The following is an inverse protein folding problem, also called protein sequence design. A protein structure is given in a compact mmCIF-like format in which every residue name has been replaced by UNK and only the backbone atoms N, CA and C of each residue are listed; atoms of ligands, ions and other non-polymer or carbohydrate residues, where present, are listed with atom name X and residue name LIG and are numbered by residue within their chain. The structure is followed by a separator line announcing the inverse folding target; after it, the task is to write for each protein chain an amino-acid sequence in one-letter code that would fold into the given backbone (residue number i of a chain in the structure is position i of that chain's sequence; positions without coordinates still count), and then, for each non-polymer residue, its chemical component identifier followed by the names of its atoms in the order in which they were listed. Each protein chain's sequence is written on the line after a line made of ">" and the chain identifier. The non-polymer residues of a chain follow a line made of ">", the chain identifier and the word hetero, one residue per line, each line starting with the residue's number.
data_IF_050723271748
#
_entry.id   IF_050723271748
#
_cell.length_a   1.000
_cell.length_b   1.000
_cell.length_c   1.000
_cell.angle_alpha   90.00
_cell.angle_beta   90.00
_cell.angle_gamma   90.00
#
_symmetry.space_group_name_H-M   'P 1'
#
loop_
_entity.id
_entity.type
_entity.pdbx_description
1 polymer ?
#
# COMPACT_ATOMS: atom_id res chain seq x y z
N UNK A 1 -6.86 -12.73 23.23
CA UNK A 1 -6.28 -13.94 22.73
C UNK A 1 -6.10 -15.24 22.95
N UNK A 2 -5.90 -16.15 21.85
CA UNK A 2 -6.17 -17.94 22.62
C UNK A 2 -4.21 -18.14 22.25
N UNK A 3 -4.27 -19.26 22.88
CA UNK A 3 -3.36 -20.44 22.40
C UNK A 3 -4.28 -21.65 22.36
N UNK A 4 -3.21 -21.57 20.78
CA UNK A 4 -3.47 -23.51 20.19
C UNK A 4 -3.07 -24.49 21.14
N UNK A 5 -4.57 -25.28 21.35
CA UNK A 5 -3.73 -26.31 22.22
C UNK A 5 -4.02 -27.63 21.10
N UNK A 6 -4.77 -27.70 20.01
CA UNK A 6 -4.76 -29.01 19.12
C UNK A 6 -5.31 -28.38 17.90
N UNK A 7 -4.49 -29.18 16.76
CA UNK A 7 -4.99 -28.60 15.50
C UNK A 7 -3.76 -27.69 15.10
N UNK A 8 -3.97 -27.24 13.60
CA UNK A 8 -3.05 -26.22 13.34
C UNK A 8 -3.73 -25.41 12.56
N UNK A 9 -4.00 -24.06 12.52
CA UNK A 9 -4.65 -23.19 11.62
C UNK A 9 -3.54 -22.20 10.84
N UNK A 10 -3.42 -21.64 9.45
CA UNK A 10 -3.02 -19.95 9.42
C UNK A 10 -3.72 -19.28 9.39
N UNK A 11 -3.23 -18.17 10.13
CA UNK A 11 -3.74 -16.65 9.95
C UNK A 11 -3.30 -15.56 9.36
N UNK A 12 -4.18 -14.92 9.11
CA UNK A 12 -3.92 -13.75 8.83
C UNK A 12 -3.83 -12.38 10.08
N UNK A 13 -2.53 -12.18 10.06
CA UNK A 13 -2.32 -10.36 11.52
C UNK A 13 -2.08 -9.54 10.82
N UNK A 14 -2.73 -9.26 9.32
CA UNK A 14 -2.60 -7.98 8.53
C UNK A 14 -3.08 -6.89 9.43
N UNK A 15 -4.35 -6.51 9.96
CA UNK A 15 -4.82 -5.77 11.01
C UNK A 15 -3.84 -5.25 11.97
N UNK A 16 -3.00 -5.80 12.46
CA UNK A 16 -1.56 -6.38 13.59
C UNK A 16 -0.52 -5.77 13.13
N UNK A 17 -0.47 -6.25 12.03
CA UNK A 17 1.04 -6.20 11.72
C UNK A 17 1.00 -5.12 10.46
N UNK A 18 0.43 -5.22 9.74
CA UNK A 18 -0.10 -4.28 8.29
C UNK A 18 0.39 -5.44 7.09
N UNK A 19 1.02 -6.68 7.32
CA UNK A 19 1.60 -8.12 6.55
C UNK A 19 0.55 -8.85 6.28
N UNK A 20 0.22 -8.90 4.81
CA UNK A 20 -1.25 -9.70 4.48
C UNK A 20 -0.56 -11.30 4.54
N UNK A 21 0.42 -11.56 4.83
CA UNK A 21 0.72 -12.89 4.27
C UNK A 21 0.53 -13.61 5.81
N UNK A 22 -0.48 -14.93 5.45
CA UNK A 22 -1.06 -15.75 6.15
C UNK A 22 0.36 -16.24 7.80
N UNK A 23 0.05 -16.35 8.28
CA UNK A 23 1.28 -17.00 9.42
C UNK A 23 0.81 -18.35 9.96
N UNK A 24 1.74 -19.76 9.62
CA UNK A 24 1.10 -20.60 10.45
C UNK A 24 0.97 -20.96 11.92
N UNK A 25 0.08 -21.54 12.33
CA UNK A 25 0.00 -21.28 13.97
C UNK A 25 -0.31 -22.72 14.11
N UNK A 26 0.69 -23.10 15.63
CA UNK A 26 0.83 -24.67 15.78
C UNK A 26 0.68 -24.65 17.21
N UNK A 27 0.27 -26.29 17.53
CA UNK A 27 -0.11 -26.45 18.78
C UNK A 27 0.56 -25.76 19.66
N UNK A 28 0.80 -24.54 20.73
CA UNK A 28 1.54 -23.60 21.66
C UNK A 28 1.33 -22.68 21.67
N UNK A 29 1.39 -21.80 20.00
CA UNK A 29 1.47 -20.68 19.56
C UNK A 29 -0.11 -19.52 19.62
N UNK A 30 0.39 -18.61 19.79
CA UNK A 30 -0.44 -17.11 20.41
C UNK A 30 -1.42 -16.93 18.79
N UNK A 31 -2.85 -17.02 19.54
CA UNK A 31 -3.96 -16.48 18.77
C UNK A 31 -4.21 -14.97 18.73
N UNK A 32 -3.71 -13.97 18.14
CA UNK A 32 -4.49 -12.41 18.43
C UNK A 32 -5.24 -12.09 18.34
N UNK A 33 -6.49 -11.61 19.22
CA UNK A 33 -7.15 -10.52 18.86
C UNK A 33 -7.22 -9.58 17.68
N UNK A 34 -8.18 -9.56 16.49
CA UNK A 34 -8.05 -9.03 15.69
C UNK A 34 -7.70 -9.58 14.42
N UNK A 35 -7.00 -11.11 14.76
CA UNK A 35 -6.38 -11.73 13.43
C UNK A 35 -7.79 -12.59 13.12
N UNK A 36 -7.76 -13.12 11.67
CA UNK A 36 -8.81 -14.49 11.21
C UNK A 36 -8.00 -15.59 10.93
N UNK A 37 -9.13 -16.76 10.99
CA UNK A 37 -8.07 -17.97 10.27
C UNK A 37 -8.13 -17.70 8.59
N UNK A 38 -7.82 -18.26 7.87
CA UNK A 38 -7.46 -18.38 6.77
C UNK A 38 -7.70 -19.73 6.19
N UNK A 39 -7.37 -20.51 7.29
CA UNK A 39 -6.91 -22.30 6.92
C UNK A 39 -6.78 -22.98 7.74
N UNK A 40 -7.51 -24.10 7.71
CA UNK A 40 -7.03 -25.31 8.94
C UNK A 40 -8.02 -24.85 10.11
N UNK A 41 -8.07 -25.85 10.68
CA UNK A 41 -9.05 -25.98 11.95
C UNK A 41 -8.25 -26.29 13.39
N UNK A 42 -8.16 -25.54 14.40
CA UNK A 42 -7.07 -25.95 16.17
C UNK A 42 -8.59 -25.88 17.20
N UNK A 43 -8.73 -26.39 18.19
CA UNK A 43 -8.84 -26.05 19.03
C UNK A 43 -8.10 -24.81 19.95
N UNK A 44 -8.72 -23.96 21.19
CA UNK A 44 -7.76 -23.30 21.64
C UNK A 44 -8.54 -22.75 22.84
N UNK A 45 -7.26 -22.11 23.52
CA UNK A 45 -8.05 -21.56 25.02
C UNK A 45 -7.80 -20.33 25.19
N UNK A 46 -8.68 -19.66 25.53
CA UNK A 46 -8.94 -18.22 25.63
C UNK A 46 -7.68 -17.99 26.90
N UNK A 47 -6.97 -17.06 26.41
CA UNK A 47 -6.01 -16.52 27.77
C UNK A 47 -6.14 -14.73 27.77
N UNK A 48 -6.71 -13.95 27.01
CA UNK A 48 -6.78 -12.72 27.69
C UNK A 48 -8.27 -12.09 26.88
N UNK A 49 -9.07 -11.46 27.50
CA UNK A 49 -10.38 -11.02 26.83
C UNK A 49 -9.99 -9.48 27.08
N UNK A 50 -11.28 -8.75 26.70
CA UNK A 50 -11.40 -7.03 26.80
C UNK A 50 -10.29 -6.24 26.08
N UNK A 51 -10.18 -5.68 27.58
CA UNK A 51 -8.85 -4.52 27.37
C UNK A 51 -7.46 -5.38 27.69
N UNK A 52 -6.95 -6.48 27.91
CA UNK A 52 -6.14 -7.17 28.12
C UNK A 52 -5.72 -7.74 26.68
N UNK A 53 -6.42 -7.90 25.50
CA UNK A 53 -6.55 -8.45 24.89
C UNK A 53 -5.23 -7.46 23.63
N UNK A 54 -4.57 -7.99 22.63
CA UNK A 54 -3.48 -7.48 22.11
C UNK A 54 -3.86 -6.35 21.46
N UNK A 55 -5.13 -6.16 20.16
CA UNK A 55 -5.89 -5.74 19.56
C UNK A 55 -6.14 -3.94 20.35
N UNK A 56 -6.71 -4.73 21.93
CA UNK A 56 -7.11 -3.63 22.53
C UNK A 56 -6.05 -2.63 23.44
N UNK A 57 -4.80 -3.53 23.51
CA UNK A 57 -3.11 -2.57 23.95
C UNK A 57 -3.36 -1.99 23.14
N UNK A 58 -2.90 -2.26 21.77
CA UNK A 58 -2.81 -1.64 20.47
C UNK A 58 -3.31 0.13 20.50
N UNK A 59 -4.71 -0.21 20.55
CA UNK A 59 -5.64 0.86 20.12
C UNK A 59 -5.56 1.72 21.67
N UNK A 60 -5.11 1.52 22.64
CA UNK A 60 -5.03 1.83 23.71
C UNK A 60 -4.39 3.00 23.64
N UNK A 61 -3.11 2.58 22.93
CA UNK A 61 -1.79 3.32 23.07
C UNK A 61 -1.81 4.26 21.59
N UNK A 62 -2.68 3.87 20.54
CA UNK A 62 -2.87 5.12 19.73
C UNK A 62 -3.92 6.01 19.82
N UNK A 63 -4.99 5.71 21.05
CA UNK A 63 -5.71 6.81 22.00
C UNK A 63 -5.25 7.26 22.16
N UNK A 64 -3.85 7.10 22.71
CA UNK A 64 -2.92 8.09 23.86
C UNK A 64 -2.62 9.74 22.87
N UNK A 65 -3.32 10.40 23.02
CA UNK A 65 -3.26 12.34 22.71
C UNK A 65 -1.83 12.69 22.51
N UNK A 66 -1.29 12.00 21.94
CA UNK A 66 -0.05 13.39 22.21
C UNK A 66 -0.49 14.87 21.71
N UNK A 67 -0.46 15.40 22.46
CA UNK A 67 -0.72 17.01 22.62
C UNK A 67 0.25 17.67 21.35
N UNK A 68 -0.28 18.00 19.88
CA UNK A 68 0.42 18.68 19.08
C UNK A 68 0.88 20.10 19.24
N UNK A 69 2.28 20.10 19.37
CA UNK A 69 2.45 22.28 19.89
C UNK A 69 2.09 22.78 18.42
N UNK A 70 1.11 23.66 19.08
CA UNK A 70 1.12 24.57 17.26
C UNK A 70 1.86 25.65 17.60
N UNK A 71 2.17 26.09 16.79
CA UNK A 71 3.41 27.37 16.85
C UNK A 71 2.50 28.68 17.17
N UNK A 72 1.35 28.72 16.37
CA UNK A 72 0.50 29.85 16.69
C UNK A 72 0.05 30.10 17.83
N UNK A 73 -0.62 28.74 18.28
CA UNK A 73 -1.09 28.72 20.13
C UNK A 73 0.16 28.96 20.83
N UNK A 74 1.32 29.16 20.75
CA UNK A 74 2.35 29.46 21.89
C UNK A 74 2.94 30.76 21.37
N UNK A 75 2.75 31.11 19.98
CA UNK A 75 3.12 32.26 20.00
C UNK A 75 1.97 33.07 20.24
N UNK A 76 0.65 33.05 20.66
CA UNK A 76 -0.96 34.05 21.16
C UNK A 76 -0.24 34.30 22.49
N UNK A 77 0.16 32.79 23.01
CA UNK A 77 0.31 32.50 24.93
C UNK A 77 1.43 33.41 24.83
N UNK A 78 2.48 33.45 24.19
CA UNK A 78 3.35 34.45 24.76
C UNK A 78 3.42 35.96 24.28
N UNK A 79 2.71 36.52 23.59
CA UNK A 79 2.13 37.50 23.57
C UNK A 79 1.39 38.31 24.59
N UNK A 80 0.20 37.26 24.85
CA UNK A 80 -0.76 37.28 26.11
C UNK A 80 0.02 37.62 27.78
N UNK A 81 1.28 36.77 27.83
CA UNK A 81 1.92 36.71 29.18
C UNK A 81 2.66 37.72 29.25
N UNK A 82 3.15 38.30 27.93
CA UNK A 82 4.19 39.56 28.14
C UNK A 82 3.08 40.65 28.28
N UNK A 83 1.76 40.66 27.48
CA UNK A 83 0.67 41.57 28.23
C UNK A 83 0.15 42.03 29.14
N UNK A 84 -0.09 40.57 29.55
CA UNK A 84 -0.45 40.25 31.45
C UNK A 84 1.23 40.84 32.22
N UNK A 85 1.66 40.49 31.90
CA UNK A 85 2.94 41.23 33.14
C UNK A 85 3.54 42.70 32.56
N UNK A 86 3.03 43.35 31.67
CA UNK A 86 2.85 44.67 31.33
C UNK A 86 1.49 45.46 32.33
N UNK A 87 0.58 44.71 31.59
CA UNK A 87 -0.77 45.37 32.20
C UNK A 87 -1.12 45.73 33.97
N UNK A 88 -0.07 44.76 34.94
CA UNK A 88 0.04 45.01 36.19
C UNK A 88 1.04 46.11 36.27
N UNK A 89 1.83 47.17 36.26
CA UNK A 89 2.36 48.01 36.31
C UNK A 89 1.50 48.90 35.89
N UNK A 90 1.01 49.23 34.49
CA UNK A 90 0.19 50.28 34.32
C UNK A 90 -0.85 50.26 34.55
N UNK A 91 -1.58 49.42 34.86
CA UNK A 91 -3.42 49.47 36.17
C UNK A 91 -2.87 50.27 37.26
N UNK A 92 -1.68 50.11 38.09
CA UNK A 92 -0.84 50.63 38.98
C UNK A 92 -0.91 52.05 38.94
N UNK A 93 -0.17 52.13 37.85
CA UNK A 93 0.10 53.80 38.00
C UNK A 93 -1.18 54.22 37.06
N UNK A 94 -2.14 53.77 36.29
CA UNK A 94 -3.73 54.49 35.66
C UNK A 94 -3.90 54.94 37.30
N UNK A 95 -4.13 53.67 37.95
CA UNK A 95 -4.89 53.86 39.43
C UNK A 95 -4.55 55.07 40.03
N UNK A 96 -2.84 54.91 39.85
CA UNK A 96 -2.02 56.20 41.07
C UNK A 96 -2.57 57.13 40.22
N UNK A 97 -2.07 57.86 39.21
CA UNK A 97 -3.06 58.91 38.21
C UNK A 97 -4.20 59.18 38.59
N UNK A 98 -5.00 58.16 38.75
CA UNK A 98 -6.59 58.92 38.46
C UNK A 98 -7.23 59.49 39.87
N UNK A 99 -6.43 58.06 40.93
CA UNK A 99 -6.38 58.61 42.67
C UNK A 99 -6.02 60.31 43.11
N UNK A 100 -4.64 60.10 42.68
CA UNK A 100 -3.97 61.21 43.87
C UNK A 100 -3.69 61.98 42.78
N UNK A 101 -3.65 62.44 41.46
CA UNK A 101 -3.49 63.48 40.96
C UNK A 101 -4.50 64.06 39.85
N UNK A 102 -5.64 63.07 39.60
CA UNK A 102 -6.81 64.03 39.13
C UNK A 102 -7.68 63.85 40.55
N UNK A 103 -7.91 63.14 41.50
CA UNK A 103 -8.42 63.25 42.81
C UNK A 103 -10.07 62.59 42.20
N UNK A 104 -10.25 61.85 41.89
CA UNK A 104 -11.25 60.68 41.67
C UNK A 104 -11.81 59.94 42.90
N UNK A 105 -12.95 59.58 43.05
CA UNK A 105 -13.25 58.55 44.18
C UNK A 105 -12.56 57.76 43.94
N UNK A 106 -12.41 56.43 45.09
CA UNK A 106 -11.60 55.09 45.04
C UNK A 106 -12.53 54.37 44.05
N UNK A 107 -13.89 54.31 44.09
CA UNK A 107 -14.74 53.89 43.09
C UNK A 107 -14.44 54.32 41.61
N UNK A 108 -14.38 55.31 41.38
CA UNK A 108 -14.27 55.76 39.95
C UNK A 108 -12.63 55.95 39.12
N UNK A 109 -11.70 55.71 40.31
CA UNK A 109 -10.46 55.60 39.52
C UNK A 109 -10.34 54.24 39.48
N UNK A 110 -10.72 53.06 40.08
CA UNK A 110 -11.00 51.76 39.77
C UNK A 110 -11.77 51.23 38.44
N UNK A 111 -12.55 52.09 38.38
CA UNK A 111 -13.68 52.17 36.82
C UNK A 111 -12.57 52.14 35.76
N UNK A 112 -12.06 53.80 35.86
CA UNK A 112 -11.22 54.10 34.73
C UNK A 112 -9.75 53.42 34.34
N UNK A 113 -9.86 52.36 35.76
CA UNK A 113 -8.28 51.94 35.78
C UNK A 113 -8.39 50.73 34.60
N UNK A 114 -9.77 49.68 35.35
CA UNK A 114 -10.51 48.73 34.83
C UNK A 114 -10.72 48.93 33.07
N UNK A 115 -11.12 50.19 32.61
CA UNK A 115 -11.63 50.63 31.47
C UNK A 115 -10.20 50.89 30.54
N UNK A 116 -9.30 51.05 30.86
CA UNK A 116 -7.80 51.57 30.44
C UNK A 116 -7.13 49.86 30.18
N UNK A 117 -7.42 49.46 31.10
CA UNK A 117 -6.68 47.52 31.25
C UNK A 117 -7.53 46.83 30.16
N UNK A 118 -8.57 46.71 29.96
CA UNK A 118 -9.43 46.30 29.18
C UNK A 118 -9.22 46.42 27.80
N UNK A 119 -8.95 47.91 27.68
CA UNK A 119 -8.58 48.26 26.19
C UNK A 119 -7.25 47.65 25.62
N UNK A 120 -6.05 47.12 26.52
CA UNK A 120 -5.37 46.64 26.00
C UNK A 120 -4.97 45.39 25.73
N UNK A 121 -5.87 44.37 26.20
CA UNK A 121 -6.03 43.20 26.09
C UNK A 121 -6.57 42.71 24.39
N UNK A 122 -5.88 42.04 23.79
CA UNK A 122 -6.20 42.15 22.33
C UNK A 122 -7.58 40.64 22.29
N UNK A 123 -8.26 41.08 22.79
CA UNK A 123 -9.85 39.74 22.86
C UNK A 123 -9.74 39.32 21.16
N UNK A 124 -9.75 40.65 20.22
CA UNK A 124 -9.94 40.55 19.06
C UNK A 124 -8.92 39.11 18.33
N UNK A 125 -7.73 39.10 18.87
CA UNK A 125 -7.30 38.58 18.04
C UNK A 125 -7.33 36.99 18.10
N UNK A 126 -7.45 36.60 19.62
CA UNK A 126 -8.05 34.99 19.80
C UNK A 126 -9.29 34.71 19.38
N UNK A 127 -9.61 35.93 19.31
CA UNK A 127 -11.21 35.62 18.34
C UNK A 127 -11.36 35.34 17.44
N UNK A 128 -10.90 36.06 16.58
CA UNK A 128 -10.48 35.77 15.02
C UNK A 128 -9.98 34.35 14.27
N UNK A 129 -8.36 34.08 15.53
CA UNK A 129 -8.10 33.21 15.05
C UNK A 129 -9.02 31.88 14.89
N UNK A 130 -9.66 31.64 16.52
CA UNK A 130 -10.54 31.01 16.80
C UNK A 130 -11.38 30.74 16.09
N UNK A 131 -12.03 31.69 15.30
CA UNK A 131 -13.17 31.86 14.27
C UNK A 131 -12.57 31.03 12.91
N UNK A 132 -11.22 31.74 12.37
CA UNK A 132 -10.51 31.63 11.28
C UNK A 132 -10.20 29.63 11.21
N UNK A 133 -10.35 29.33 12.33
CA UNK A 133 -9.69 27.60 12.76
C UNK A 133 -11.27 27.03 12.53
N UNK A 134 -12.26 27.52 13.28
CA UNK A 134 -13.57 27.11 13.00
C UNK A 134 -14.03 27.05 11.76
N UNK A 135 -13.67 27.96 11.11
CA UNK A 135 -14.31 27.58 9.46
C UNK A 135 -13.70 26.99 8.75
N UNK A 136 -12.30 27.08 9.39
CA UNK A 136 -11.70 25.83 8.19
C UNK A 136 -12.16 24.16 8.56
N UNK A 137 -12.30 24.15 9.73
CA UNK A 137 -12.47 22.76 10.79
C UNK A 137 -14.00 22.31 9.46
N UNK A 138 -15.17 23.08 9.88
CA UNK A 138 -16.13 23.15 8.89
C UNK A 138 -16.22 22.84 7.69
N UNK A 139 -15.12 24.04 6.96
CA UNK A 139 -14.72 23.36 5.75
C UNK A 139 -14.45 21.76 5.03
N UNK A 140 -13.49 21.34 6.29
CA UNK A 140 -13.37 20.29 6.09
C UNK A 140 -14.31 18.99 6.14
N UNK A 141 -15.04 19.23 7.48
CA UNK A 141 -16.58 18.68 8.09
C UNK A 141 -17.27 18.00 6.78
N UNK A 142 -17.29 18.97 5.53
CA UNK A 142 -18.26 19.32 4.87
C UNK A 142 -17.27 18.19 3.36
N UNK A 143 -16.09 18.03 3.92
CA UNK A 143 -15.62 17.12 2.61
C UNK A 143 -15.35 16.19 3.56
N UNK A 144 -16.47 15.81 4.71
CA UNK A 144 -16.49 14.35 5.22
C UNK A 144 -15.32 14.04 6.10
N UNK A 145 -14.39 15.35 6.30
CA UNK A 145 -13.23 15.25 7.20
C UNK A 145 -13.48 15.54 8.78
N UNK A 146 -13.14 14.47 9.88
CA UNK A 146 -13.24 14.90 10.90
C UNK A 146 -11.94 15.71 11.41
N UNK A 147 -11.74 16.75 12.25
CA UNK A 147 -11.26 17.37 12.78
C UNK A 147 -10.82 17.12 13.93
N UNK A 148 -10.08 16.63 14.96
CA UNK A 148 -10.06 15.86 16.37
C UNK A 148 -9.58 17.66 17.07
N UNK A 149 -8.72 18.34 16.88
CA UNK A 149 -8.04 19.54 17.04
C UNK A 149 -7.89 20.61 15.83
N UNK A 150 -8.43 21.98 16.65
CA UNK A 150 -8.85 23.19 15.42
C UNK A 150 -7.64 23.53 15.17
N UNK A 151 -6.20 23.27 15.71
CA UNK A 151 -4.87 24.14 15.43
C UNK A 151 -3.88 23.04 14.98
N UNK A 152 -4.63 21.83 13.66
CA UNK A 152 -4.34 20.43 13.80
C UNK A 152 -4.40 21.09 12.16
N UNK A 153 -5.23 22.37 11.55
CA UNK A 153 -5.42 23.28 10.67
C UNK A 153 -4.18 23.94 10.20
N UNK A 154 -3.61 24.51 11.09
CA UNK A 154 -2.65 25.11 11.12
C UNK A 154 -1.14 23.93 10.40
N UNK A 155 -1.49 23.14 11.33
CA UNK A 155 -0.11 21.93 10.83
C UNK A 155 -0.16 21.42 9.69
N UNK A 156 -1.31 21.07 9.14
CA UNK A 156 -1.48 20.77 7.66
C UNK A 156 -1.57 21.67 6.73
N UNK A 157 -1.77 23.13 7.08
CA UNK A 157 -1.26 24.25 6.14
C UNK A 157 0.25 24.21 5.73
N UNK A 158 1.31 23.22 6.99
CA UNK A 158 2.26 23.61 6.89
C UNK A 158 3.20 22.42 6.67
N UNK A 159 2.59 21.54 6.02
CA UNK A 159 2.89 20.48 5.54
C UNK A 159 4.31 19.93 4.42
N UNK A 160 5.24 20.11 4.64
CA UNK A 160 6.55 20.53 3.36
C UNK A 160 6.88 19.35 2.81
N UNK A 161 6.41 17.83 3.75
CA UNK A 161 6.35 16.37 3.18
C UNK A 161 5.86 15.64 3.63
N UNK A 162 4.84 14.89 2.51
CA UNK A 162 3.64 13.86 2.76
C UNK A 162 4.51 12.53 2.86
N UNK A 163 3.93 11.50 3.24
CA UNK A 163 4.67 10.27 3.42
C UNK A 163 3.14 9.76 3.35
N UNK A 164 3.24 8.30 2.22
CA UNK A 164 2.46 8.50 2.13
C UNK A 164 2.96 6.33 1.81
N UNK A 165 1.65 5.64 2.80
CA UNK A 165 1.69 3.95 2.28
C UNK A 165 0.92 3.97 0.91
N UNK A 166 1.41 2.85 0.20
CA UNK A 166 1.37 2.30 -1.03
C UNK A 166 -0.04 1.67 -1.35
N UNK A 167 -0.12 0.54 -0.35
CA UNK A 167 -1.39 -0.79 -0.08
C UNK A 167 -2.64 0.19 0.73
N UNK A 168 -3.77 0.54 0.05
CA UNK A 168 -5.04 0.80 0.78
C UNK A 168 -5.08 2.48 0.79
N UNK A 169 -4.15 2.95 0.42
CA UNK A 169 -4.36 4.23 0.38
C UNK A 169 -3.85 4.64 -0.80
N UNK A 170 -2.99 4.57 -1.41
CA UNK A 170 -2.81 5.08 -3.03
C UNK A 170 -3.50 3.96 -4.37
N UNK A 171 -3.33 2.76 -3.79
CA UNK A 171 -4.26 1.78 -4.05
C UNK A 171 -5.40 1.69 -3.40
N UNK A 172 -6.57 0.95 -4.23
CA UNK A 172 -7.52 0.40 -3.08
C UNK A 172 -7.52 -0.51 -2.28
N UNK A 173 -6.68 -1.65 -2.14
CA UNK A 173 -6.01 -2.47 -1.71
C UNK A 173 -6.95 -3.84 -2.38
N UNK A 174 -7.14 -4.03 -3.59
CA UNK A 174 -7.67 -4.83 -4.28
C UNK A 174 -6.52 -5.18 -5.86
N UNK A 175 -6.28 -5.97 -5.47
CA UNK A 175 -5.55 -7.09 -7.13
C UNK A 175 -6.50 -6.78 -8.29
N UNK A 176 -6.12 -6.41 -9.35
CA UNK A 176 -6.70 -7.24 -10.70
C UNK A 176 -5.15 -7.73 -11.43
N UNK A 177 -6.10 -8.63 -12.48
CA UNK A 177 -5.19 -9.52 -13.52
C UNK A 177 -5.28 -8.68 -14.70
N UNK A 178 -3.67 -7.76 -14.78
CA UNK A 178 -3.58 -6.99 -16.16
C UNK A 178 -3.25 -7.78 -17.33
N UNK A 179 -2.33 -8.95 -17.36
CA UNK A 179 -2.60 -9.44 -18.58
C UNK A 179 -1.89 -11.01 -18.36
N UNK A 180 -2.90 -11.94 -18.81
CA UNK A 180 -1.70 -13.76 -19.29
C UNK A 180 -0.85 -13.73 -19.96
N UNK A 181 -0.09 -14.27 -19.95
CA UNK A 181 1.31 -14.17 -21.07
C UNK A 181 1.27 -16.02 -21.25
N UNK A 182 1.29 -17.03 -22.48
CA UNK A 182 1.50 -17.98 -22.60
C UNK A 182 2.88 -18.17 -22.41
N UNK A 183 3.43 -19.31 -21.66
CA UNK A 183 5.08 -19.55 -21.60
C UNK A 183 5.30 -20.85 -22.65
N UNK A 184 6.52 -20.47 -23.47
CA UNK A 184 6.84 -21.73 -24.48
C UNK A 184 8.41 -21.49 -24.08
N UNK A 185 8.60 -22.56 -23.57
CA UNK A 185 10.23 -22.92 -23.67
C UNK A 185 9.96 -22.10 -25.02
N UNK A 186 11.24 -21.60 -25.59
CA UNK A 186 12.19 -21.77 -27.24
C UNK A 186 12.81 -22.99 -27.26
N UNK A 187 11.97 -24.10 -27.57
CA UNK A 187 13.10 -24.94 -27.66
C UNK A 187 13.88 -24.28 -29.23
N UNK A 188 15.13 -24.69 -29.04
CA UNK A 188 16.25 -24.59 -30.33
C UNK A 188 15.78 -25.40 -31.02
N UNK A 189 15.44 -24.65 -32.23
CA UNK A 189 15.09 -25.26 -33.75
C UNK A 189 16.61 -25.40 -33.91
N UNK A 190 17.42 -26.87 -33.53
CA UNK A 190 18.65 -27.18 -34.47
C UNK A 190 18.35 -28.46 -34.77
N UNK A 191 17.84 -28.08 -36.27
CA UNK A 191 18.06 -29.49 -37.20
C UNK A 191 17.30 -28.77 -38.76
N UNK A 192 18.54 -28.59 -39.46
CA UNK A 192 18.60 -28.84 -40.67
C UNK A 192 17.12 -28.65 -41.23
N UNK A 193 17.40 -27.39 -41.87
CA UNK A 193 17.04 -27.03 -43.80
C UNK A 193 18.21 -26.39 -44.04
N UNK A 194 18.56 -26.64 -45.00
CA UNK A 194 19.65 -26.34 -45.79
C UNK A 194 18.69 -25.80 -46.87
N UNK A 195 18.75 -23.99 -47.46
CA UNK A 195 18.50 -23.91 -48.76
C UNK A 195 18.28 -23.04 -49.38
N UNK A 196 19.54 -22.68 -49.80
CA UNK A 196 19.75 -21.28 -50.67
C UNK A 196 19.91 -19.92 -50.52
N UNK A 197 21.28 -19.60 -50.97
CA UNK A 197 21.49 -18.40 -51.16
C UNK A 197 21.24 -17.45 -52.14
N UNK A 198 21.09 -16.59 -51.85
CA UNK A 198 20.26 -15.03 -52.38
C UNK A 198 21.07 -13.85 -52.14
N UNK A 199 22.14 -13.48 -52.32
CA UNK A 199 22.92 -11.81 -52.41
C UNK A 199 22.26 -11.13 -52.14
N UNK A 200 22.64 -10.14 -52.02
CA UNK A 200 22.83 -8.70 -52.12
C UNK A 200 23.36 -7.98 -51.08
N UNK A 201 24.60 -7.41 -51.53
CA UNK A 201 25.64 -6.32 -50.40
C UNK A 201 24.47 -5.11 -50.96
N UNK A 202 24.97 -3.75 -49.62
CA UNK A 202 24.54 -2.76 -49.75
C UNK A 202 25.88 -2.27 -48.81
N UNK A 203 26.73 -1.89 -48.73
CA UNK A 203 27.59 -1.20 -47.92
C UNK A 203 27.44 0.24 -47.67
N UNK A 204 27.67 0.29 -46.64
CA UNK A 204 29.19 1.71 -46.53
C UNK A 204 28.32 2.50 -44.88
N UNK A 205 29.20 2.86 -44.20
CA UNK A 205 30.34 3.76 -43.42
C UNK A 205 29.71 5.16 -42.83
N UNK A 206 29.95 5.59 -42.03
CA UNK A 206 30.36 6.69 -41.33
C UNK A 206 30.86 6.34 -39.91
N UNK A 207 31.70 6.17 -39.41
CA UNK A 207 32.66 7.04 -39.08
C UNK A 207 32.55 7.78 -37.39
N UNK A 208 33.51 7.03 -36.71
CA UNK A 208 33.97 7.61 -35.25
C UNK A 208 34.30 8.81 -35.26
N UNK A 209 33.88 9.56 -34.47
CA UNK A 209 34.63 10.49 -33.11
C UNK A 209 34.39 10.20 -31.75
N UNK A 210 35.74 9.74 -31.14
CA UNK A 210 35.97 9.72 -30.18
C UNK A 210 36.39 11.21 -29.41
N UNK A 211 35.78 11.97 -28.31
CA UNK A 211 36.45 12.76 -27.50
C UNK A 211 36.43 12.38 -26.12
N UNK A 212 37.98 12.32 -25.38
CA UNK A 212 37.97 12.00 -23.83
C UNK A 212 37.40 13.42 -23.27
N UNK A 213 37.03 12.82 -22.06
CA UNK A 213 37.84 13.69 -20.30
C UNK A 213 37.07 13.20 -19.49
N UNK A 214 37.93 12.34 -18.49
CA UNK A 214 37.89 12.76 -17.04
C UNK A 214 37.16 13.36 -16.11
N UNK A 215 36.90 12.79 -15.02
CA UNK A 215 37.08 13.50 -13.87
C UNK A 215 36.29 14.10 -13.25
N UNK A 216 35.55 13.35 -12.48
CA UNK A 216 34.77 13.17 -11.16
C UNK A 216 33.96 13.00 -10.22
N UNK A 217 34.90 12.12 -9.51
CA UNK A 217 34.27 11.33 -8.19
C UNK A 217 34.03 12.41 -7.06
N UNK A 218 32.63 12.53 -7.29
CA UNK A 218 32.67 12.77 -5.54
C UNK A 218 31.18 12.45 -5.08
N UNK A 219 30.98 11.31 -4.33
CA UNK A 219 29.66 11.63 -2.99
C UNK A 219 28.27 12.25 -3.66
N UNK A 220 27.20 11.84 -4.26
CA UNK A 220 25.64 11.75 -3.70
C UNK A 220 25.63 10.76 -3.90
N UNK A 221 25.34 9.39 -2.61
CA UNK A 221 25.04 8.52 -2.39
C UNK A 221 23.02 8.98 -2.03
N UNK A 222 22.05 8.89 -3.01
CA UNK A 222 20.56 8.86 -1.97
C UNK A 222 19.92 9.72 -2.93
N UNK A 223 19.78 9.98 -3.96
CA UNK A 223 18.19 10.87 -4.45
C UNK A 223 18.43 10.09 -6.23
N UNK A 224 18.22 8.90 -6.16
CA UNK A 224 17.94 8.03 -7.27
C UNK A 224 16.37 7.74 -7.10
N UNK A 225 14.96 8.10 -7.76
CA UNK A 225 14.19 7.47 -8.41
C UNK A 225 12.81 8.42 -8.39
N UNK A 226 12.46 9.30 -9.34
CA UNK A 226 10.80 9.68 -9.72
C UNK A 226 11.36 10.46 -11.17
N UNK A 227 12.50 9.60 -12.41
CA UNK A 227 11.84 10.68 -13.23
C UNK A 227 11.42 9.01 -14.44
N UNK A 228 9.98 8.78 -14.02
CA UNK A 228 9.38 8.11 -15.24
C UNK A 228 8.21 9.00 -15.56
N UNK A 229 8.38 8.73 -16.78
CA UNK A 229 7.13 9.45 -17.21
C UNK A 229 5.94 9.14 -16.95
N UNK A 230 5.11 9.60 -16.27
CA UNK A 230 3.71 9.52 -16.00
C UNK A 230 3.14 9.74 -17.60
N UNK A 231 3.33 8.70 -18.27
CA UNK A 231 2.28 8.40 -20.12
C UNK A 231 0.82 8.48 -19.38
N UNK A 232 0.23 9.22 -19.31
CA UNK A 232 -1.26 9.88 -19.44
C UNK A 232 -2.16 7.80 -19.71
N UNK A 233 -2.50 7.28 -18.66
CA UNK A 233 -2.89 6.05 -19.18
C UNK A 233 -4.56 6.53 -18.63
N UNK A 234 -4.88 7.14 -20.17
CA UNK A 234 -6.40 7.17 -19.96
C UNK A 234 -6.96 5.42 -19.89
N UNK A 235 -8.39 5.41 -19.48
CA UNK A 235 -8.98 4.56 -19.00
C UNK A 235 -9.39 4.12 -20.17
N UNK A 236 -8.79 3.55 -21.43
CA UNK A 236 -9.38 2.78 -22.53
C UNK A 236 -9.53 1.38 -22.33
N UNK A 237 -10.58 1.66 -22.96
CA UNK A 237 -10.96 -0.60 -23.09
C UNK A 237 -9.55 -1.26 -23.32
N UNK A 238 -9.34 -2.07 -23.00
CA UNK A 238 -8.05 -3.14 -22.67
C UNK A 238 -8.39 -3.66 -24.28
N UNK A 239 -7.87 -3.29 -25.39
CA UNK A 239 -7.76 -4.11 -26.73
C UNK A 239 -7.14 -5.12 -26.28
N UNK A 240 -7.19 -6.15 -26.73
CA UNK A 240 -6.95 -7.27 -27.16
C UNK A 240 -5.37 -7.22 -27.33
N UNK A 241 -4.40 -6.74 -27.23
CA UNK A 241 -3.27 -6.67 -27.75
C UNK A 241 -2.85 -8.00 -28.00
N UNK A 242 -2.24 -8.29 -29.41
CA UNK A 242 -1.69 -9.68 -29.83
C UNK A 242 -0.58 -10.12 -29.16
N UNK A 243 -0.76 -10.69 -28.40
CA UNK A 243 0.38 -12.00 -28.10
C UNK A 243 0.82 -12.93 -28.84
N UNK A 244 1.44 -13.71 -28.92
CA UNK A 244 2.06 -14.62 -30.35
C UNK A 244 1.60 -16.08 -30.52
N UNK A 245 0.20 -15.82 -29.27
CA UNK A 245 0.05 -17.02 -28.80
C UNK A 245 -1.21 -17.16 -29.65
N UNK A 246 -1.50 -17.85 -30.20
CA UNK A 246 -3.08 -18.04 -31.28
C UNK A 246 -4.26 -18.06 -30.11
N UNK A 247 -5.20 -17.69 -30.29
CA UNK A 247 -6.87 -17.56 -29.90
C UNK A 247 -6.81 -18.90 -29.28
N UNK A 248 -7.10 -19.87 -29.57
CA UNK A 248 -7.10 -21.29 -29.22
C UNK A 248 -6.40 -21.46 -27.79
N UNK A 249 -5.07 -21.09 -27.73
CA UNK A 249 -4.37 -21.45 -26.41
C UNK A 249 -4.61 -20.83 -25.08
N UNK A 250 -5.49 -19.65 -25.49
CA UNK A 250 -5.20 -18.70 -24.45
C UNK A 250 -7.21 -18.87 -24.39
N UNK A 251 -8.00 -19.79 -24.29
CA UNK A 251 -9.14 -20.42 -24.91
C UNK A 251 -8.98 -21.58 -23.59
N UNK A 252 -8.27 -22.37 -23.64
CA UNK A 252 -7.33 -23.58 -22.94
C UNK A 252 -7.20 -22.97 -21.79
N UNK A 253 -6.35 -22.27 -21.61
CA UNK A 253 -5.83 -21.64 -20.54
C UNK A 253 -7.15 -20.64 -19.21
N UNK A 254 -7.82 -20.40 -20.25
CA UNK A 254 -9.07 -19.56 -19.89
C UNK A 254 -10.28 -20.65 -19.01
N UNK A 255 -10.22 -21.40 -19.77
CA UNK A 255 -11.18 -23.18 -19.40
C UNK A 255 -10.27 -23.61 -17.91
N UNK A 256 -9.10 -23.90 -18.20
CA UNK A 256 -8.53 -24.23 -17.03
C UNK A 256 -8.80 -23.48 -15.84
N UNK A 257 -8.13 -22.18 -15.54
CA UNK A 257 -8.55 -21.23 -14.60
C UNK A 257 -9.81 -21.30 -14.55
N UNK A 258 -11.15 -21.43 -15.18
CA UNK A 258 -12.27 -21.13 -14.80
C UNK A 258 -12.37 -22.50 -14.04
N UNK A 259 -12.62 -23.42 -14.74
CA UNK A 259 -12.47 -24.59 -13.76
C UNK A 259 -12.05 -24.94 -12.35
N UNK A 260 -10.60 -24.06 -11.76
CA UNK A 260 -9.65 -23.84 -10.90
C UNK A 260 -10.58 -22.97 -10.24
N UNK A 261 -10.88 -22.23 -10.10
CA UNK A 261 -11.68 -20.99 -9.92
C UNK A 261 -12.72 -21.89 -9.07
N UNK A 262 -13.35 -22.67 -9.44
CA UNK A 262 -14.58 -23.51 -9.20
C UNK A 262 -14.59 -24.46 -7.83
N UNK A 263 -13.40 -24.99 -7.72
CA UNK A 263 -12.96 -25.99 -6.82
C UNK A 263 -11.56 -24.98 -5.90
N UNK A 264 -11.08 -24.32 -6.07
CA UNK A 264 -10.39 -23.74 -4.94
C UNK A 264 -11.19 -22.48 -3.95
N UNK A 265 -11.49 -22.97 -3.14
CA UNK A 265 -12.24 -22.30 -1.72
C UNK A 265 -11.41 -21.30 -0.89
N UNK A 266 -10.23 -20.87 -1.49
CA UNK A 266 -9.45 -19.74 -1.01
C UNK A 266 -9.89 -18.50 -0.87
N UNK A 267 -9.86 -17.41 -0.05
CA UNK A 267 -10.27 -16.47 -0.10
C UNK A 267 -9.38 -15.59 0.52
N UNK A 268 -8.49 -15.06 -0.76
CA UNK A 268 -7.62 -13.74 -0.59
C UNK A 268 -7.47 -12.97 -1.85
N UNK A 269 -6.85 -11.93 -2.32
CA UNK A 269 -6.97 -10.34 -2.96
C UNK A 269 -6.45 -11.26 -4.59
N UNK A 270 -5.22 -12.27 -4.15
CA UNK A 270 -5.06 -12.57 -5.72
C UNK A 270 -5.77 -13.96 -6.20
N UNK A 271 -6.87 -14.44 -5.32
CA UNK A 271 -8.06 -15.21 -5.55
C UNK A 271 -9.35 -14.58 -6.41
N UNK A 272 -9.44 -13.35 -5.47
CA UNK A 272 -10.23 -12.95 -5.96
C UNK A 272 -10.31 -12.00 -7.04
N UNK A 273 -9.09 -11.52 -7.58
CA UNK A 273 -8.75 -10.48 -8.31
C UNK A 273 -9.19 -12.05 -9.71
N UNK A 274 -8.55 -13.21 -9.91
CA UNK A 274 -8.47 -14.66 -10.52
C UNK A 274 -9.93 -14.68 -10.92
N UNK A 275 -10.69 -14.67 -10.20
CA UNK A 275 -12.35 -15.08 -10.24
C UNK A 275 -13.06 -14.35 -11.04
N UNK A 276 -12.53 -12.33 -10.68
CA UNK A 276 -13.57 -11.33 -11.66
C UNK A 276 -12.48 -11.85 -13.02
N UNK A 277 -11.83 -12.19 -13.22
CA UNK A 277 -11.36 -11.96 -14.44
C UNK A 277 -11.40 -13.74 -15.15
N UNK A 278 -11.82 -14.47 -14.58
CA UNK A 278 -12.07 -16.34 -15.07
C UNK A 278 -13.05 -16.62 -13.87
N UNK A 279 -14.55 -16.50 -14.44
CA UNK A 279 -15.56 -16.61 -13.81
C UNK A 279 -15.07 -18.75 -13.47
N UNK A 280 -15.64 -18.34 -12.37
CA UNK A 280 -15.84 -19.99 -11.63
C UNK A 280 -16.93 -20.75 -12.51
N UNK A 281 -16.55 -22.49 -13.31
CA UNK A 281 -17.43 -22.78 -14.26
C UNK A 281 -17.23 -23.82 -13.77
N UNK A 282 -18.14 -24.83 -13.47
CA UNK A 282 -17.35 -26.10 -13.73
C UNK A 282 -17.80 -27.61 -15.05
N UNK A 283 -16.65 -27.37 -15.64
CA UNK A 283 -16.55 -28.10 -16.51
C UNK A 283 -15.85 -29.58 -17.04
N UNK A 284 -14.53 -29.57 -15.78
CA UNK A 284 -13.87 -30.84 -16.03
C UNK A 284 -14.21 -31.70 -14.37
N UNK A 285 -13.96 -32.37 -14.10
CA UNK A 285 -14.01 -34.09 -13.19
C UNK A 285 -13.24 -33.79 -12.34
N UNK A 286 -13.23 -32.79 -10.84
CA UNK A 286 -12.45 -32.87 -9.97
C UNK A 286 -11.98 -34.19 -9.22
N UNK A 287 -10.56 -34.76 -9.57
CA UNK A 287 -10.32 -35.96 -7.88
C UNK A 287 -9.71 -35.34 -7.10
N UNK A 288 -9.04 -33.99 -6.91
CA UNK A 288 -8.74 -34.01 -5.72
C UNK A 288 -8.17 -32.22 -5.85
N UNK A 289 -8.35 -31.43 -4.87
CA UNK A 289 -7.99 -30.49 -4.92
C UNK A 289 -6.71 -30.00 -3.28
N UNK A 290 -5.56 -29.06 -3.86
CA UNK A 290 -4.39 -29.10 -3.62
C UNK A 290 -4.70 -27.05 -3.31
N UNK A 291 -4.75 -27.28 -1.76
CA UNK A 291 -5.32 -25.99 -1.20
C UNK A 291 -4.13 -25.11 -0.79
N UNK A 292 -4.08 -24.06 -1.10
CA UNK A 292 -2.78 -23.41 -0.41
C UNK A 292 -2.52 -23.35 0.64
N UNK A 293 -0.44 -23.00 0.34
CA UNK A 293 0.09 -22.60 1.91
C UNK A 293 0.66 -21.72 1.71
N UNK A 294 0.81 -21.20 2.91
CA UNK A 294 1.98 -19.71 2.88
C UNK A 294 3.43 -20.73 2.97
N UNK A 295 3.68 -21.65 3.19
CA UNK A 295 5.08 -22.21 3.13
C UNK A 295 5.22 -22.90 1.78
N UNK A 296 4.31 -23.17 1.08
CA UNK A 296 4.36 -23.59 -0.30
C UNK A 296 4.21 -23.21 -1.31
N UNK A 297 3.55 -21.58 -1.02
CA UNK A 297 3.33 -20.51 -2.15
C UNK A 297 2.65 -21.16 -3.28
N UNK A 298 1.94 -22.22 -3.14
CA UNK A 298 0.64 -22.38 -4.72
C UNK A 298 -0.12 -23.39 -4.10
N UNK A 299 -1.36 -23.14 -5.04
CA UNK A 299 -2.53 -24.30 -4.93
C UNK A 299 -2.66 -24.85 -6.18
N UNK A 300 -4.19 -25.70 -5.89
CA UNK A 300 -3.92 -26.13 -7.34
C UNK A 300 -5.25 -27.16 -7.22
N UNK A 301 -5.47 -27.89 -8.82
CA UNK A 301 -6.04 -28.98 -8.64
C UNK A 301 -5.75 -30.32 -9.52
N UNK A 302 -6.24 -31.54 -9.12
CA UNK A 302 -6.02 -32.43 -9.73
C UNK A 302 -7.65 -33.42 -10.68
N UNK A 303 -7.64 -32.77 -11.90
CA UNK A 303 -8.51 -33.51 -12.80
C UNK A 303 -8.71 -34.71 -13.39
N UNK A 304 -9.70 -35.45 -13.98
CA UNK A 304 -9.44 -36.82 -14.13
C UNK A 304 -9.11 -36.19 -15.29
N UNK A 305 -8.18 -37.63 -16.24
CA UNK A 305 -7.65 -37.56 -17.67
C UNK A 305 -6.41 -36.61 -17.86
N UNK A 306 -6.70 -35.20 -16.95
CA UNK A 306 -6.41 -34.34 -17.43
C UNK A 306 -4.91 -33.88 -16.42
N UNK A 307 -4.75 -34.42 -15.42
CA UNK A 307 -3.42 -34.33 -14.64
C UNK A 307 -3.26 -33.12 -13.34
N UNK A 308 -2.51 -32.43 -13.45
CA UNK A 308 -2.16 -31.86 -12.19
C UNK A 308 -2.12 -30.61 -12.64
N UNK A 309 -3.10 -29.48 -12.17
CA UNK A 309 -3.04 -27.98 -12.87
C UNK A 309 -2.33 -27.29 -11.47
N UNK A 310 -1.11 -26.65 -11.27
CA UNK A 310 -0.67 -25.83 -10.07
C UNK A 310 -0.57 -24.21 -10.52
N UNK A 311 -0.85 -23.56 -9.13
CA UNK A 311 -0.72 -21.97 -9.37
C UNK A 311 0.02 -21.22 -8.07
N UNK A 312 1.23 -20.84 -8.40
CA UNK A 312 2.13 -20.05 -7.24
C UNK A 312 3.16 -19.61 -7.98
N UNK A 313 3.96 -19.00 -6.95
CA UNK A 313 5.05 -18.44 -7.32
C UNK A 313 6.15 -19.23 -8.58
N UNK A 314 6.85 -18.86 -9.29
CA UNK A 314 7.74 -19.46 -10.02
C UNK A 314 9.38 -19.99 -8.91
N UNK A 315 9.79 -19.75 -8.09
CA UNK A 315 10.57 -20.12 -7.66
C UNK A 315 10.16 -21.57 -6.19
N UNK A 316 8.93 -21.50 -6.30
CA UNK A 316 8.88 -22.42 -5.77
C UNK A 316 7.88 -23.96 -6.67
N UNK A 317 7.41 -23.61 -7.33
CA UNK A 317 6.85 -24.48 -8.49
C UNK A 317 8.44 -24.98 -9.27
N UNK A 318 9.30 -24.22 -9.86
CA UNK A 318 10.12 -24.82 -10.54
C UNK A 318 11.75 -24.63 -9.65
N UNK A 319 11.72 -25.00 -7.99
CA UNK A 319 13.19 -24.91 -6.93
C UNK A 319 14.07 -24.91 -8.04
N UNK A 320 14.53 -26.21 -8.95
CA UNK A 320 15.94 -25.95 -9.33
C UNK A 320 16.13 -26.23 -11.17
N UNK A 321 15.37 -25.97 -11.69
CA UNK A 321 15.66 -25.67 -13.48
C UNK A 321 15.10 -25.03 -13.94
N UNK A 322 14.63 -23.80 -14.31
CA UNK A 322 14.09 -22.80 -14.86
C UNK A 322 14.39 -21.32 -14.82
N UNK A 323 15.96 -20.72 -14.83
CA UNK A 323 16.41 -19.59 -14.98
C UNK A 323 15.68 -18.61 -15.93
N UNK A 324 15.10 -19.06 -17.18
CA UNK A 324 14.40 -18.03 -18.19
C UNK A 324 13.19 -17.66 -17.30
N UNK A 325 12.63 -18.92 -16.89
CA UNK A 325 11.44 -18.50 -16.01
C UNK A 325 11.43 -17.64 -14.84
N UNK A 326 12.52 -17.36 -14.30
CA UNK A 326 12.65 -16.85 -13.24
C UNK A 326 13.32 -15.92 -13.69
N UNK A 327 13.92 -15.31 -14.25
CA UNK A 327 14.86 -14.38 -14.67
C UNK A 327 13.40 -13.34 -15.57
N UNK A 328 12.43 -13.76 -16.41
CA UNK A 328 11.20 -13.39 -16.97
C UNK A 328 10.59 -12.76 -15.89
N UNK A 329 10.15 -13.81 -14.79
CA UNK A 329 9.35 -12.88 -13.72
C UNK A 329 9.89 -12.02 -12.41
N UNK A 330 11.25 -11.90 -12.63
CA UNK A 330 11.69 -11.09 -11.82
C UNK A 330 11.87 -9.91 -12.49
N UNK A 331 11.96 -9.48 -14.04
CA UNK A 331 11.60 -8.79 -14.75
C UNK A 331 10.56 -7.80 -14.79
N UNK A 332 9.61 -8.87 -14.61
CA UNK A 332 7.88 -7.91 -14.26
C UNK A 332 7.79 -7.76 -12.84
N UNK A 333 8.66 -8.38 -11.98
CA UNK A 333 8.47 -8.06 -10.59
C UNK A 333 9.02 -6.56 -10.36
N UNK A 334 10.21 -6.81 -11.37
CA UNK A 334 11.24 -4.76 -11.41
C UNK A 334 10.58 -3.98 -11.87
N UNK A 335 8.90 -4.50 -12.51
CA UNK A 335 8.01 -3.16 -12.91
C UNK A 335 7.08 -3.12 -12.23
N UNK A 336 6.89 -4.04 -10.91
CA UNK A 336 6.08 -3.98 -9.68
C UNK A 336 4.77 -4.61 -9.99
N UNK A 337 4.78 -5.52 -10.90
CA UNK A 337 3.78 -6.56 -11.18
C UNK A 337 4.23 -7.83 -9.67
N UNK A 338 3.26 -8.47 -9.72
CA UNK A 338 2.90 -9.74 -9.15
C UNK A 338 2.68 -10.37 -9.99
N UNK A 339 4.05 -11.94 -10.24
CA UNK A 339 3.81 -12.71 -11.10
C UNK A 339 3.21 -13.78 -10.73
N UNK A 340 2.24 -14.93 -11.41
CA UNK A 340 2.01 -16.21 -10.98
C UNK A 340 2.07 -17.17 -12.06
N UNK A 341 2.42 -17.88 -11.58
CA UNK A 341 2.87 -19.27 -13.24
C UNK A 341 1.69 -19.95 -12.79
N UNK A 342 1.14 -20.52 -13.89
CA UNK A 342 -0.16 -21.38 -13.91
C UNK A 342 0.63 -22.84 -14.66
N UNK A 343 0.84 -24.20 -13.95
CA UNK A 343 1.56 -25.51 -14.40
C UNK A 343 1.01 -26.29 -14.63
N UNK A 344 1.69 -27.48 -15.54
CA UNK A 344 0.57 -28.68 -15.68
C UNK A 344 2.08 -29.46 -15.44
N UNK A 345 1.41 -30.79 -15.05
CA UNK A 345 1.63 -32.45 -15.30
C UNK A 345 0.92 -33.12 -15.30
N UNK A 346 1.21 -34.19 -16.32
CA UNK A 346 0.15 -35.14 -16.41
C UNK A 346 -0.06 -36.00 -15.52
N UNK A 347 1.04 -36.09 -14.55
CA UNK A 347 1.37 -36.85 -13.53
C UNK A 347 -0.26 -36.77 -12.42
N UNK A 348 -0.71 -37.33 -11.91
CA UNK A 348 -1.86 -37.41 -10.82
C UNK A 348 -1.20 -37.19 -9.84
N UNK A 349 -1.66 -36.44 -8.57
CA UNK A 349 -1.02 -36.46 -7.35
C UNK A 349 -2.03 -36.76 -6.09
N UNK A 350 -2.05 -37.64 -5.67
CA UNK A 350 -3.16 -37.81 -4.61
C UNK A 350 -2.78 -36.99 -2.88
N UNK A 351 -1.58 -36.32 -3.06
CA UNK A 351 -1.04 -35.07 -2.02
C UNK A 351 -1.13 -33.77 -2.61
N UNK A 352 -0.17 -32.95 -1.64
CA UNK A 352 0.22 -31.64 -1.79
C UNK A 352 1.75 -31.40 -2.27
N UNK A 353 2.45 -32.69 -2.50
CA UNK A 353 3.41 -32.69 -3.20
C UNK A 353 3.46 -31.72 -4.87
N UNK A 354 4.54 -31.87 -5.32
CA UNK A 354 5.35 -31.06 -6.43
C UNK A 354 5.06 -32.35 -7.42
N UNK A 355 3.95 -32.19 -8.54
CA UNK A 355 4.42 -34.09 -9.66
C UNK A 355 5.55 -33.75 -10.03
N UNK A 356 6.30 -34.90 -11.03
CA UNK A 356 7.56 -35.24 -11.55
C UNK A 356 6.53 -34.55 -13.63
N UNK A 357 7.85 -33.94 -13.79
CA UNK A 357 7.59 -33.41 -15.28
C UNK A 357 6.48 -32.17 -15.12
N UNK A 358 6.59 -31.33 -13.87
CA UNK A 358 6.17 -30.03 -13.84
C UNK A 358 6.34 -29.19 -15.41
N UNK A 359 5.42 -28.47 -16.01
CA UNK A 359 5.91 -27.55 -17.02
C UNK A 359 4.95 -26.60 -16.86
N UNK A 360 5.75 -25.17 -16.57
CA UNK A 360 4.97 -23.66 -17.11
C UNK A 360 4.24 -23.72 -18.04
N UNK A 361 3.13 -23.18 -18.31
CA UNK A 361 1.72 -22.78 -19.22
C UNK A 361 1.66 -21.46 -19.27
N UNK A 362 0.99 -21.03 -18.71
CA UNK A 362 0.94 -19.41 -18.53
C UNK A 362 1.57 -18.69 -17.07
N UNK A 363 1.86 -17.25 -17.70
CA UNK A 363 2.25 -16.19 -16.72
C UNK A 363 0.99 -15.55 -16.10
N UNK A 364 0.50 -15.19 -15.18
CA UNK A 364 -0.67 -14.16 -15.05
C UNK A 364 -0.17 -13.29 -13.99
N UNK A 365 -0.09 -12.12 -15.17
CA UNK A 365 0.65 -10.72 -14.47
C UNK A 365 -0.18 -9.80 -13.80
N UNK A 366 -0.34 -9.55 -12.61
CA UNK A 366 -1.24 -9.03 -11.66
C UNK A 366 -0.66 -7.99 -10.85
N UNK A 367 -1.95 -6.46 -11.19
CA UNK A 367 -0.98 -5.47 -10.14
C UNK A 367 -2.32 -5.29 -9.18
N UNK A 368 -1.65 -4.19 -8.23
CA UNK A 368 -2.53 -3.52 -7.06
C UNK A 368 -3.76 -2.81 -8.19
N UNK A 369 -4.74 -2.35 -8.15
CA UNK A 369 -5.64 -1.48 -8.63
C UNK A 369 -5.58 -0.30 -7.87
N UNK A 370 -5.01 1.21 -8.57
CA UNK A 370 -4.76 2.60 -8.37
C UNK A 370 -5.92 3.47 -8.13
N UNK A 371 -6.03 3.97 -7.13
CA UNK A 371 -7.28 4.65 -7.33
C UNK A 371 -7.31 5.66 -8.36
N UNK A 372 -8.66 5.91 -8.54
CA UNK A 372 -8.98 6.88 -9.95
C UNK A 372 -8.29 8.11 -9.57
N UNK A 373 -8.57 8.50 -8.49
CA UNK A 373 -8.34 10.20 -7.77
C UNK A 373 -7.05 10.55 -7.67
N UNK A 374 -6.15 9.24 -7.50
CA UNK A 374 -4.65 9.44 -6.79
C UNK A 374 -3.44 10.08 -7.82
N UNK A 375 -3.86 10.03 -9.18
CA UNK A 375 -2.98 10.74 -9.77
C UNK A 375 -3.13 11.97 -9.77
N UNK A 376 -4.39 12.23 -9.52
CA UNK A 376 -4.52 14.14 -9.54
C UNK A 376 -4.46 14.48 -8.25
N UNK A 377 -4.63 13.78 -6.96
CA UNK A 377 -4.22 14.22 -5.63
C UNK A 377 -2.65 14.28 -5.21
N UNK A 378 -1.74 13.36 -6.37
CA UNK A 378 -0.24 13.78 -6.18
C UNK A 378 0.07 14.79 -6.78
N UNK A 379 -0.61 14.86 -8.26
CA UNK A 379 -0.48 16.13 -9.11
C UNK A 379 -0.58 17.60 -7.94
N UNK A 380 -1.70 17.51 -7.60
CA UNK A 380 -2.19 18.59 -6.24
C UNK A 380 -0.94 18.94 -5.60
N UNK A 381 -0.31 17.98 -4.81
CA UNK A 381 0.72 17.83 -4.05
C UNK A 381 1.78 18.58 -4.78
N UNK A 382 2.04 18.27 -5.24
CA UNK A 382 3.79 18.79 -6.43
C UNK A 382 3.28 20.06 -6.78
N UNK A 383 2.16 20.43 -7.29
CA UNK A 383 2.15 21.88 -7.61
C UNK A 383 1.84 22.26 -6.15
N UNK A 384 1.98 21.92 -4.82
CA UNK A 384 1.86 23.24 -3.56
C UNK A 384 3.08 22.89 -3.62
N UNK A 385 4.34 22.26 -4.30
CA UNK A 385 5.69 22.51 -3.65
C UNK A 385 5.88 21.49 -2.08
N UNK A 386 5.15 20.31 -2.00
CA UNK A 386 5.04 18.81 -1.26
C UNK A 386 5.73 18.02 -1.33
N UNK A 387 6.93 17.41 -0.89
CA UNK A 387 7.95 16.59 -1.27
C UNK A 387 7.17 15.21 -1.08
N UNK A 388 6.43 14.67 -2.40
CA UNK A 388 6.43 13.18 -1.84
C UNK A 388 6.99 12.04 -1.91
N UNK A 389 7.48 10.93 -0.64
CA UNK A 389 7.92 10.35 0.16
C UNK A 389 6.91 8.87 0.12
N UNK A 390 6.92 7.65 -0.49
CA UNK A 390 6.79 6.58 -0.53
C UNK A 390 7.75 5.48 0.64
N UNK A 391 6.27 5.00 1.39
CA UNK A 391 7.34 3.54 1.88
C UNK A 391 7.53 3.05 1.29
N UNK A 392 8.85 1.92 0.68
CA UNK A 392 8.62 0.66 0.30
C UNK A 392 8.42 -0.21 0.98
N UNK A 393 7.66 -1.15 0.67
CA UNK A 393 7.24 -2.28 1.23
C UNK A 393 8.57 -3.37 1.57
N UNK A 394 9.34 -3.10 2.57
CA UNK A 394 9.90 -4.17 3.32
C UNK A 394 9.75 -5.52 2.89
N UNK A 395 9.94 -6.37 1.53
CA UNK A 395 9.91 -7.44 1.58
C UNK A 395 11.33 -8.27 2.08
N UNK A 396 11.03 -8.50 2.96
CA UNK A 396 12.22 -9.40 3.71
C UNK A 396 11.50 -11.07 3.36
#
# INVERSE_FOLDING_TARGET
>A
DAKVLEGSVEVNESLLTGESDNLPKNVGDELFSGSFVTAGEACCQIIHVGKDNYAAQITSEAKEFKRHNSELKNSLNAILKVISIIIVPIGALLFYKQYYIVGDTFKDSIVSMVAGVLGMIPEGLVLLTSVALTLGALVLANKKTLVQELYCIETLARVDTLCLDKTGTITEGTMCVERVEPYRVSKDESTDAEVDAGLAEITESAELTEMDTESRQTEVQAAEVFDTEITEVSATEVSADETDAGPAFMDEVGEIMCNMMYVLKDQNATIDALRKRFPAKQGMTLEHVIPFSSDRKYSGAVFEEKGTYLMGAAQFLFPEDNQELTERCQAYAEDGLRVLVLAHSSQMVEGTELPEGLEPLALMLMTDVIREEAPDTLAFFESQEVDLRSFPVMIR
#
